data_IF_805840811941
#
_entry.id   IF_805840811941
#
_cell.length_a   1.000
_cell.length_b   1.000
_cell.length_c   1.000
_cell.angle_alpha   90.00
_cell.angle_beta   90.00
_cell.angle_gamma   90.00
#
_symmetry.space_group_name_H-M   'P 1'
#
loop_
_entity.id
_entity.type
_entity.pdbx_description
1 polymer ?
#
# COMPACT_ATOMS: atom_id res chain seq x y z
N UNK A 1 14.53 3.70 18.71
CA UNK A 1 15.34 2.82 18.33
C UNK A 1 15.26 1.87 17.10
N UNK A 2 13.78 2.01 16.95
CA UNK A 2 13.67 1.31 15.67
C UNK A 2 13.91 1.54 14.31
N UNK A 3 13.89 2.90 13.70
CA UNK A 3 14.05 3.61 12.58
C UNK A 3 15.94 4.51 12.75
N UNK A 4 16.91 3.12 12.54
CA UNK A 4 18.46 3.79 12.20
C UNK A 4 18.60 4.22 10.82
N UNK A 5 17.74 4.18 9.90
CA UNK A 5 17.66 4.83 8.58
C UNK A 5 17.86 6.14 8.24
N UNK A 6 19.04 6.55 7.53
CA UNK A 6 19.58 8.01 7.23
C UNK A 6 18.48 8.39 5.32
N UNK A 7 18.84 9.36 5.09
CA UNK A 7 18.60 9.77 3.84
C UNK A 7 19.69 8.96 2.70
N UNK A 8 20.55 8.65 3.06
CA UNK A 8 21.61 8.32 2.14
C UNK A 8 21.38 6.51 2.05
N UNK A 9 20.61 6.04 3.38
CA UNK A 9 20.20 4.81 3.36
C UNK A 9 18.83 4.22 2.19
N UNK A 10 18.31 5.65 2.02
CA UNK A 10 16.93 5.67 1.53
C UNK A 10 17.29 5.34 -0.07
N UNK A 11 18.60 6.58 -0.27
CA UNK A 11 19.25 6.61 -1.46
C UNK A 11 20.29 5.77 -1.94
N UNK A 12 20.37 4.75 -1.57
CA UNK A 12 21.09 3.50 -1.44
C UNK A 12 20.07 2.49 -2.38
N UNK A 13 18.72 2.43 -0.92
CA UNK A 13 18.17 1.35 -1.87
C UNK A 13 16.83 2.00 -2.90
N UNK A 14 16.89 2.93 -3.12
CA UNK A 14 16.20 3.53 -4.63
C UNK A 14 16.99 3.12 -5.41
N UNK A 15 18.73 3.53 -5.66
CA UNK A 15 19.42 3.32 -6.57
C UNK A 15 19.63 1.68 -7.16
N UNK A 16 19.59 0.75 -6.02
CA UNK A 16 19.41 -0.82 -6.06
C UNK A 16 18.14 -1.24 -6.58
N UNK A 17 17.23 -0.38 -5.94
CA UNK A 17 15.67 -1.02 -6.97
C UNK A 17 15.56 -0.14 -8.41
N UNK A 18 16.02 0.74 -8.82
CA UNK A 18 16.63 0.97 -10.04
C UNK A 18 17.68 0.15 -10.81
N UNK A 19 18.82 0.27 -10.37
CA UNK A 19 19.61 -0.79 -10.98
C UNK A 19 18.66 -2.30 -11.34
N UNK A 20 17.40 -3.00 -10.59
CA UNK A 20 16.58 -4.49 -10.91
C UNK A 20 15.65 -3.87 -11.40
N UNK A 21 15.88 -2.40 -12.24
CA UNK A 21 13.93 -2.36 -12.38
C UNK A 21 13.23 -2.40 -11.47
N UNK A 22 12.79 -1.99 -10.14
CA UNK A 22 12.17 -2.20 -9.09
C UNK A 22 11.67 -0.71 -8.80
N UNK A 23 10.64 -0.13 -8.67
CA UNK A 23 10.10 1.08 -8.10
C UNK A 23 10.55 1.33 -6.50
N UNK A 24 11.63 1.82 -6.24
CA UNK A 24 11.35 1.99 -4.76
C UNK A 24 10.73 2.61 -4.28
N UNK A 25 9.34 2.31 -3.33
CA UNK A 25 8.32 3.79 -2.34
C UNK A 25 8.75 3.78 -0.97
N UNK A 26 8.04 4.21 -0.36
CA UNK A 26 7.77 4.26 1.07
C UNK A 26 6.95 5.10 1.73
N UNK A 27 6.63 4.67 2.83
CA UNK A 27 5.27 5.69 3.37
C UNK A 27 6.11 6.80 4.38
N UNK A 28 5.13 7.92 4.14
CA UNK A 28 5.70 9.24 4.83
C UNK A 28 4.57 9.52 5.88
N UNK A 29 5.01 10.19 6.51
CA UNK A 29 4.28 10.04 8.21
C UNK A 29 3.90 11.73 8.46
N UNK A 30 5.03 12.19 8.26
CA UNK A 30 5.35 13.74 8.19
C UNK A 30 5.14 14.73 7.10
N UNK A 31 5.24 15.83 6.82
CA UNK A 31 5.51 16.99 5.99
C UNK A 31 6.85 17.25 5.67
N UNK A 32 7.68 16.81 7.12
CA UNK A 32 8.87 17.22 6.36
C UNK A 32 9.82 16.28 5.85
N UNK A 33 9.20 14.67 6.08
CA UNK A 33 9.61 13.44 5.05
C UNK A 33 9.57 13.64 3.82
N UNK A 34 7.86 14.74 3.86
CA UNK A 34 7.46 14.70 2.06
C UNK A 34 8.79 15.43 1.60
N UNK A 35 9.36 16.60 1.94
CA UNK A 35 10.12 17.56 1.83
C UNK A 35 11.18 16.74 1.40
N UNK A 36 12.09 15.87 2.08
CA UNK A 36 13.42 14.99 2.35
C UNK A 36 13.05 14.35 1.41
N UNK A 37 12.18 13.47 1.13
CA UNK A 37 12.17 11.98 0.41
C UNK A 37 11.62 12.19 -0.75
N UNK A 38 10.88 13.66 -1.34
CA UNK A 38 10.07 13.57 -2.65
C UNK A 38 11.07 12.96 -3.85
N UNK A 39 12.29 13.25 -3.58
CA UNK A 39 13.09 13.27 -4.75
C UNK A 39 13.60 11.59 -5.45
N UNK A 40 13.33 10.68 -4.26
CA UNK A 40 13.41 9.71 -4.54
C UNK A 40 12.36 9.34 -5.16
N UNK A 41 11.32 9.39 -4.63
CA UNK A 41 9.99 8.71 -4.78
C UNK A 41 9.36 9.13 -6.27
N UNK A 42 8.72 8.33 -6.97
CA UNK A 42 7.80 8.62 -8.17
C UNK A 42 6.25 8.23 -8.04
N UNK A 43 5.93 7.50 -6.72
CA UNK A 43 4.92 7.47 -6.17
C UNK A 43 4.89 7.26 -4.90
N UNK A 44 3.84 8.53 -4.08
CA UNK A 44 3.72 8.03 -3.03
C UNK A 44 2.69 7.42 -1.93
N UNK A 45 2.89 6.44 -0.56
CA UNK A 45 2.21 6.10 -0.40
C UNK A 45 2.23 6.56 1.22
N UNK A 46 0.72 6.61 1.03
CA UNK A 46 -0.14 6.98 2.40
C UNK A 46 -0.55 6.19 3.25
N UNK A 47 0.05 5.38 4.55
CA UNK A 47 -0.91 4.46 5.60
C UNK A 47 -2.12 4.56 5.55
N UNK A 48 -3.16 3.81 6.33
CA UNK A 48 -4.32 3.50 6.65
C UNK A 48 -4.53 4.92 8.18
N UNK A 49 -3.73 4.87 8.48
CA UNK A 49 -3.17 5.36 9.71
C UNK A 49 -3.68 7.00 9.77
N UNK A 50 -2.98 7.96 8.24
CA UNK A 50 -2.34 8.60 8.11
C UNK A 50 -3.92 9.37 7.46
N UNK A 51 -4.89 8.63 6.86
CA UNK A 51 -6.04 8.61 5.99
C UNK A 51 -6.46 10.50 6.36
N UNK A 52 -6.49 10.36 7.50
CA UNK A 52 -7.25 11.86 7.94
C UNK A 52 -5.73 12.94 8.53
N UNK A 53 -4.57 12.68 8.17
CA UNK A 53 -3.70 13.66 8.16
C UNK A 53 -3.69 14.76 7.05
N UNK A 54 -4.48 15.86 6.95
CA UNK A 54 -5.08 16.99 6.76
C UNK A 54 -3.51 17.53 6.30
N UNK A 55 -2.18 17.92 7.35
CA UNK A 55 -1.33 18.74 6.61
C UNK A 55 -0.59 17.67 5.72
N UNK A 56 -0.49 16.62 6.26
CA UNK A 56 0.29 15.42 5.21
C UNK A 56 0.03 15.20 3.68
N UNK A 57 -1.25 14.85 3.58
CA UNK A 57 -2.31 14.89 1.98
C UNK A 57 -2.08 16.19 1.25
N UNK A 58 -2.35 16.99 2.29
CA UNK A 58 -2.29 18.41 1.40
C UNK A 58 -0.78 19.09 0.66
N UNK A 59 0.39 18.60 1.57
CA UNK A 59 1.31 18.14 1.17
C UNK A 59 1.79 17.03 -0.09
N UNK A 60 1.61 16.32 -0.07
CA UNK A 60 1.81 15.10 -0.98
C UNK A 60 1.26 15.59 -2.32
N UNK A 61 -0.21 16.27 -1.61
CA UNK A 61 -1.16 16.84 -3.35
C UNK A 61 -0.48 17.51 -4.01
N UNK A 62 0.30 18.58 -3.41
CA UNK A 62 1.27 19.64 -4.11
C UNK A 62 2.50 18.86 -5.04
N UNK A 63 3.12 17.65 -4.71
CA UNK A 63 4.06 16.67 -5.38
C UNK A 63 3.46 16.53 -6.86
N UNK A 64 2.05 16.29 -6.88
CA UNK A 64 1.42 16.02 -8.45
C UNK A 64 1.92 14.67 -8.95
N UNK A 65 2.68 13.86 -7.88
CA UNK A 65 2.71 12.58 -8.25
C UNK A 65 1.90 11.74 -8.23
N UNK A 66 1.78 10.26 -8.55
CA UNK A 66 1.17 9.24 -8.20
C UNK A 66 1.34 8.19 -7.19
N UNK A 67 -0.22 8.49 -6.03
CA UNK A 67 -0.45 8.09 -4.77
C UNK A 67 -0.98 7.08 -4.20
N UNK A 68 -0.39 6.21 -3.43
CA UNK A 68 -1.31 5.27 -2.97
C UNK A 68 -2.21 5.46 -1.73
N UNK A 69 -3.36 5.29 -1.49
CA UNK A 69 -4.06 5.43 0.20
C UNK A 69 -4.52 4.28 0.61
N UNK A 70 -3.84 3.58 1.77
CA UNK A 70 -4.77 2.81 2.47
C UNK A 70 -5.74 3.39 3.17
N UNK A 71 -7.25 2.59 3.03
CA UNK A 71 -8.27 3.28 3.85
C UNK A 71 -8.23 2.70 4.89
N UNK A 72 -7.88 1.11 5.53
CA UNK A 72 -8.02 1.00 6.81
C UNK A 72 -9.66 0.64 7.58
N UNK A 73 -9.92 0.88 8.40
CA UNK A 73 -11.08 1.07 9.07
C UNK A 73 -12.29 2.44 8.57
N UNK A 74 -11.32 3.12 7.72
CA UNK A 74 -12.12 4.61 6.86
C UNK A 74 -13.75 4.24 6.40
N UNK A 75 -14.15 5.03 6.88
CA UNK A 75 -15.93 5.60 6.73
C UNK A 75 -15.71 5.94 4.81
N UNK A 76 -16.77 5.66 4.16
CA UNK A 76 -16.72 6.31 2.39
C UNK A 76 -16.40 7.83 2.53
N UNK A 77 -16.99 8.51 3.45
CA UNK A 77 -17.03 10.14 3.66
C UNK A 77 -15.97 10.38 4.31
N UNK A 78 -14.98 9.44 5.23
CA UNK A 78 -13.09 10.08 5.59
C UNK A 78 -12.65 10.12 4.23
N UNK A 79 -12.50 8.64 3.26
CA UNK A 79 -12.06 8.38 1.57
C UNK A 79 -11.95 9.80 1.19
N UNK A 80 -13.68 10.37 0.93
CA UNK A 80 -14.18 11.30 0.09
C UNK A 80 -13.12 12.57 0.58
N UNK A 81 -12.94 13.05 1.70
CA UNK A 81 -12.69 14.54 2.14
C UNK A 81 -10.67 13.88 2.04
N UNK A 82 -10.35 12.76 1.93
CA UNK A 82 -8.89 12.88 1.93
C UNK A 82 -8.48 12.52 0.61
N UNK A 83 -9.66 12.32 -0.44
CA UNK A 83 -9.40 12.59 -2.12
C UNK A 83 -9.51 13.77 -2.07
N UNK A 84 -10.00 14.95 -1.58
CA UNK A 84 -10.47 16.29 -1.64
C UNK A 84 -8.81 17.44 -1.56
N UNK A 85 -8.54 16.55 -0.25
CA UNK A 85 -7.21 17.16 0.27
C UNK A 85 -6.42 16.88 0.21
N UNK A 86 -6.28 15.92 -0.74
CA UNK A 86 -5.28 15.39 -1.41
C UNK A 86 -4.88 16.16 -2.68
N UNK A 87 -6.26 16.62 -3.20
CA UNK A 87 -6.61 17.24 -4.38
C UNK A 87 -5.89 16.98 -5.88
N UNK A 88 -5.54 15.56 -6.34
CA UNK A 88 -4.98 14.96 -7.34
C UNK A 88 -6.21 14.75 -8.42
N UNK A 89 -5.69 14.42 -9.85
CA UNK A 89 -6.60 13.70 -10.58
C UNK A 89 -6.83 12.42 -9.99
N UNK A 90 -8.09 11.74 -10.19
CA UNK A 90 -8.89 10.78 -9.89
C UNK A 90 -7.54 9.18 -10.35
N UNK A 91 -7.24 9.40 -11.54
CA UNK A 91 -6.16 8.42 -12.07
C UNK A 91 -4.96 8.63 -11.73
N UNK A 92 -4.64 9.65 -10.91
CA UNK A 92 -3.41 9.62 -10.10
C UNK A 92 -3.78 9.05 -8.81
N UNK A 93 -4.20 8.21 -8.39
CA UNK A 93 -4.81 7.73 -7.09
C UNK A 93 -5.46 6.73 -6.93
N UNK A 94 -4.69 5.82 -6.08
CA UNK A 94 -5.25 4.28 -6.22
C UNK A 94 -5.34 4.26 -4.27
N UNK A 95 -6.83 4.03 -4.51
CA UNK A 95 -7.77 4.09 -3.06
C UNK A 95 -7.41 2.59 -2.89
N UNK A 96 -6.39 1.60 -1.77
CA UNK A 96 -6.37 0.55 -1.44
C UNK A 96 -7.28 -0.14 -0.18
N UNK A 97 -7.95 -0.69 0.11
CA UNK A 97 -8.82 -1.37 0.52
C UNK A 97 -7.80 -2.25 1.17
N UNK A 98 -7.98 -2.65 2.82
CA UNK A 98 -7.20 -2.83 4.04
C UNK A 98 -7.83 -3.64 4.93
N UNK A 99 -7.73 -5.14 5.91
CA UNK A 99 -8.24 -4.60 7.07
C UNK A 99 -7.12 -4.51 8.55
N UNK A 100 -7.24 -4.06 9.20
CA UNK A 100 -6.01 -3.71 10.35
C UNK A 100 -5.90 -4.34 11.62
N UNK A 101 -5.97 -5.86 11.19
CA UNK A 101 -5.46 -7.09 11.56
C UNK A 101 -4.14 -7.33 11.55
N UNK A 102 -3.21 -8.06 12.05
CA UNK A 102 -2.23 -8.36 11.38
C UNK A 102 -1.48 -9.50 12.30
N UNK A 103 -2.16 -10.65 12.02
CA UNK A 103 -2.93 -11.48 10.56
C UNK A 103 -4.20 -10.96 10.94
N UNK A 104 -4.71 -10.68 9.54
CA UNK A 104 -6.23 -10.59 9.23
C UNK A 104 -6.66 -11.79 8.89
N UNK A 105 -7.49 -12.88 9.72
CA UNK A 105 -7.94 -14.05 8.88
C UNK A 105 -9.20 -13.99 7.46
N UNK A 106 -8.94 -14.90 6.89
CA UNK A 106 -9.28 -14.72 5.35
C UNK A 106 -11.36 -14.53 5.57
N UNK A 107 -12.03 -14.84 6.54
CA UNK A 107 -13.10 -14.75 6.69
C UNK A 107 -13.43 -12.84 6.86
N UNK A 108 -12.31 -12.45 7.29
CA UNK A 108 -12.32 -11.18 8.12
C UNK A 108 -11.75 -10.27 6.92
N UNK A 109 -11.38 -10.44 5.93
CA UNK A 109 -10.51 -10.13 4.94
C UNK A 109 -11.30 -8.93 4.02
N UNK A 110 -12.76 -9.20 4.16
CA UNK A 110 -13.66 -8.12 3.40
C UNK A 110 -13.95 -7.56 2.25
N UNK A 111 -13.17 -8.52 1.28
CA UNK A 111 -13.22 -8.37 -0.43
C UNK A 111 -14.06 -7.89 -1.16
N UNK A 112 -15.52 -7.89 -0.75
CA UNK A 112 -16.74 -7.32 -1.24
C UNK A 112 -16.38 -5.89 -1.46
N UNK A 113 -15.50 -5.54 -0.42
CA UNK A 113 -15.03 -3.36 -0.13
C UNK A 113 -14.42 -3.19 -1.26
N UNK A 114 -13.77 -4.30 -1.76
CA UNK A 114 -12.83 -3.51 -3.47
C UNK A 114 -13.97 -3.24 -4.44
N UNK A 115 -14.96 -4.06 -4.32
CA UNK A 115 -16.41 -3.77 -5.11
C UNK A 115 -17.10 -2.39 -4.93
N UNK A 116 -17.23 -2.57 -3.76
CA UNK A 116 -17.96 -1.09 -2.89
C UNK A 116 -16.84 0.47 -3.17
N UNK A 117 -15.85 0.30 -3.57
CA UNK A 117 -14.90 1.01 -3.78
C UNK A 117 -14.92 1.30 -4.57
N UNK A 118 -14.54 0.50 -5.67
CA UNK A 118 -14.81 0.44 -7.35
C UNK A 118 -16.01 1.27 -7.83
N UNK A 119 -17.24 0.71 -7.02
CA UNK A 119 -18.42 1.38 -7.40
C UNK A 119 -18.62 2.92 -6.86
N UNK A 120 -18.00 3.91 -6.24
CA UNK A 120 -17.81 4.72 -5.48
C UNK A 120 -17.05 5.71 -5.74
N UNK A 121 -15.74 4.87 -6.35
CA UNK A 121 -14.83 5.85 -7.03
C UNK A 121 -14.86 5.39 -8.68
N UNK A 122 -15.21 5.38 -9.26
CA UNK A 122 -15.32 4.38 -10.48
C UNK A 122 -14.00 5.34 -11.62
N UNK A 123 -13.34 6.36 -11.59
CA UNK A 123 -12.39 6.98 -11.92
C UNK A 123 -11.41 6.88 -11.79
N UNK A 124 -11.11 6.27 -9.85
CA UNK A 124 -9.47 6.06 -9.16
C UNK A 124 -9.22 4.10 -9.88
N UNK A 125 -7.74 4.19 -9.59
CA UNK A 125 -7.54 2.72 -9.45
C UNK A 125 -8.17 2.19 -8.07
N UNK A 126 -8.18 1.15 -8.29
CA UNK A 126 -8.53 0.23 -6.82
C UNK A 126 -7.45 -0.94 -6.72
N UNK A 127 -7.09 -0.50 -5.27
CA UNK A 127 -6.11 -1.68 -4.62
C UNK A 127 -6.54 -2.18 -3.41
N UNK A 128 -5.56 -3.57 -3.50
CA UNK A 128 -6.10 -4.28 -1.75
C UNK A 128 -4.32 -4.52 -1.43
N UNK A 129 -4.84 -4.18 -0.13
CA UNK A 129 -3.27 -4.22 0.85
C UNK A 129 -3.70 -5.39 1.85
N UNK A 130 -2.99 -6.77 1.77
CA UNK A 130 -3.77 -8.10 2.34
C UNK A 130 -2.42 -8.30 3.95
N UNK A 131 -3.32 -8.40 4.10
CA UNK A 131 -2.57 -8.63 5.97
C UNK A 131 -3.21 -10.53 6.16
N UNK A 132 -3.65 -10.99 5.35
CA UNK A 132 -3.67 -12.51 5.63
C UNK A 132 -2.69 -13.70 5.63
N UNK A 133 -2.61 -14.78 6.65
CA UNK A 133 -1.99 -15.48 5.98
C UNK A 133 -1.53 -16.12 4.97
N UNK A 134 -0.59 -16.12 4.06
CA UNK A 134 -0.30 -17.03 2.58
C UNK A 134 -1.14 -18.57 2.72
N UNK A 135 -1.86 -18.33 2.31
CA UNK A 135 -2.54 -19.77 1.95
C UNK A 135 -1.71 -20.46 0.85
N UNK A 136 -2.07 -21.97 0.69
CA UNK A 136 -1.55 -22.70 -0.68
C UNK A 136 -1.76 -22.19 -2.11
N UNK A 137 -2.97 -21.91 -1.87
CA UNK A 137 -3.61 -21.31 -3.22
C UNK A 137 -3.10 -19.84 -3.34
N UNK A 138 -2.95 -19.02 -2.11
CA UNK A 138 -3.38 -17.37 -2.38
C UNK A 138 -4.52 -17.27 -2.87
N UNK A 139 -5.67 -17.88 -2.31
CA UNK A 139 -6.72 -17.38 -2.55
C UNK A 139 -7.56 -15.62 -2.12
N UNK A 140 -6.95 -15.53 -0.77
CA UNK A 140 -7.15 -14.19 -1.01
C UNK A 140 -7.11 -12.88 -1.83
N UNK A 141 -6.06 -13.21 -2.13
CA UNK A 141 -4.98 -12.11 -3.17
C UNK A 141 -5.53 -12.44 -4.81
N UNK A 142 -5.61 -13.99 -5.14
CA UNK A 142 -6.79 -14.08 -5.70
C UNK A 142 -7.94 -13.47 -6.43
N UNK A 143 -9.01 -13.84 -5.23
CA UNK A 143 -9.73 -13.20 -5.65
C UNK A 143 -9.90 -11.56 -5.53
N UNK A 144 -9.10 -11.13 -4.73
CA UNK A 144 -8.87 -9.64 -4.54
C UNK A 144 -8.69 -9.46 -6.08
N UNK A 145 -8.09 -9.72 -6.99
CA UNK A 145 -7.76 -9.51 -7.97
C UNK A 145 -8.64 -9.91 -9.15
N UNK A 146 -9.52 -10.47 -8.85
CA UNK A 146 -10.85 -11.06 -9.78
C UNK A 146 -11.81 -9.87 -9.21
N UNK A 147 -11.68 -9.28 -8.37
CA UNK A 147 -12.83 -8.29 -7.93
C UNK A 147 -11.99 -6.77 -8.47
N UNK A 148 -11.20 -7.20 -9.04
CA UNK A 148 -10.43 -5.59 -9.99
C UNK A 148 -9.43 -4.49 -8.95
N UNK A 149 -9.05 -5.35 -8.20
CA UNK A 149 -8.15 -4.85 -7.71
C UNK A 149 -6.67 -4.82 -8.86
N UNK A 150 -6.39 -3.82 -8.81
CA UNK A 150 -5.42 -3.50 -10.17
C UNK A 150 -3.88 -2.96 -9.27
N UNK A 151 -3.56 -3.40 -7.95
CA UNK A 151 -2.43 -3.07 -6.91
C UNK A 151 -2.75 -3.72 -6.07
N UNK A 152 -1.46 -4.74 -6.31
CA UNK A 152 -1.63 -5.51 -4.62
C UNK A 152 -0.57 -5.28 -3.82
N UNK A 153 -0.91 -5.25 -2.28
CA UNK A 153 0.09 -4.96 -1.44
C UNK A 153 0.20 -5.92 -0.28
N UNK A 154 1.50 -6.29 -0.21
CA UNK A 154 1.93 -7.94 1.01
C UNK A 154 2.97 -7.31 1.33
N UNK A 155 2.91 -8.01 2.78
CA UNK A 155 4.24 -7.89 3.56
C UNK A 155 5.28 -9.38 2.79
N UNK A 156 6.14 -9.04 2.45
CA UNK A 156 7.51 -10.16 2.30
C UNK A 156 9.05 -9.89 3.38
N UNK A 157 8.84 -11.33 3.16
CA UNK A 157 10.23 -11.33 4.08
C UNK A 157 10.41 -12.65 3.16
N UNK A 158 12.37 -12.83 3.36
CA UNK A 158 12.99 -14.18 3.05
C UNK A 158 12.84 -15.02 4.27
N UNK A 159 12.73 -15.00 4.97
CA UNK A 159 12.37 -16.27 5.70
C UNK A 159 11.35 -15.89 6.99
N UNK A 160 10.41 -16.84 6.91
CA UNK A 160 8.65 -16.73 7.78
C UNK A 160 8.72 -16.68 9.07
N UNK A 161 10.48 -17.49 9.54
CA UNK A 161 10.75 -18.15 10.91
C UNK A 161 11.35 -16.86 11.71
N UNK A 162 11.57 -15.87 11.00
CA UNK A 162 12.33 -14.59 12.03
C UNK A 162 11.59 -14.63 12.86
N UNK A 163 12.24 -14.09 13.83
CA UNK A 163 11.25 -13.03 15.46
C UNK A 163 10.63 -11.59 14.57
N UNK A 164 9.78 -11.59 14.91
CA UNK A 164 8.96 -9.84 14.61
C UNK A 164 7.70 -10.63 14.13
N UNK A 165 6.76 -9.33 14.40
CA UNK A 165 5.52 -9.62 14.15
C UNK A 165 5.05 -9.74 12.84
N UNK A 166 5.50 -9.53 12.31
CA UNK A 166 5.11 -10.15 10.62
C UNK A 166 5.55 -10.63 9.26
N UNK A 167 6.82 -11.45 10.27
CA UNK A 167 7.52 -12.31 9.43
C UNK A 167 6.49 -13.86 8.67
N UNK A 168 5.78 -13.93 9.96
CA UNK A 168 5.09 -15.29 9.51
C UNK A 168 3.55 -15.37 8.55
N UNK A 169 3.15 -14.09 8.28
CA UNK A 169 1.86 -13.82 7.61
C UNK A 169 2.30 -13.30 6.19
N UNK A 170 4.00 -13.06 6.74
CA UNK A 170 4.50 -12.48 4.72
C UNK A 170 4.56 -13.41 3.64
N UNK A 171 4.27 -12.83 2.50
CA UNK A 171 4.70 -13.93 1.39
C UNK A 171 6.26 -14.12 1.27
N UNK A 172 7.06 -14.80 1.39
CA UNK A 172 7.98 -15.47 0.46
C UNK A 172 8.31 -15.25 -0.67
N UNK A 173 9.88 -15.91 -1.38
CA UNK A 173 9.69 -15.80 -3.05
C UNK A 173 8.56 -17.09 -3.43
N UNK A 174 8.44 -18.00 -3.01
CA UNK A 174 7.54 -18.90 -3.67
C UNK A 174 6.48 -18.33 -3.75
N UNK A 175 5.52 -17.96 -2.36
CA UNK A 175 4.31 -17.56 -2.77
C UNK A 175 4.70 -16.17 -4.00
N UNK A 176 5.17 -15.22 -3.77
CA UNK A 176 5.27 -14.33 -4.98
C UNK A 176 5.22 -14.73 -6.45
N UNK A 177 6.24 -16.01 -6.80
CA UNK A 177 6.64 -16.41 -7.89
C UNK A 177 4.77 -17.42 -8.14
N UNK A 178 4.83 -18.00 -7.30
CA UNK A 178 3.17 -18.55 -7.33
C UNK A 178 2.10 -17.82 -7.90
N UNK A 179 2.01 -16.49 -7.39
CA UNK A 179 1.22 -15.44 -7.50
C UNK A 179 1.00 -14.48 -8.71
N UNK A 180 2.41 -14.68 -9.25
CA UNK A 180 2.87 -13.79 -10.72
C UNK A 180 2.44 -14.85 -11.90
N UNK A 181 2.52 -16.51 -11.38
CA UNK A 181 2.12 -17.62 -12.56
C UNK A 181 0.09 -17.58 -12.00
N UNK A 182 -0.35 -16.78 -11.51
CA UNK A 182 -1.72 -17.06 -11.11
C UNK A 182 -2.31 -15.76 -11.56
N UNK A 183 -1.95 -14.56 -11.78
CA UNK A 183 -2.32 -13.41 -12.56
C UNK A 183 -2.21 -13.33 -13.98
#
# INVERSE_FOLDING_TARGET
>A
KYDKFEYKDYKKLNNYSKKNKIQFMTSLFDTNSVEIYSPLLSVFKISSSDINNIPLLRKIGKEKKHTIISTGASKLNEIKNALKYLNLPPKKVCIMHCVLNYPTKEEDAELNKISILKKNFPNNIIGYSDHTVPDENLITLKIAFDLGAKIIEKHFTHNKKLSGNDHYHSMDTQNLLKFNNLI
#
